data_IF_025627368789
#
_entry.id   IF_025627368789
#
_cell.length_a   1.000
_cell.length_b   1.000
_cell.length_c   1.000
_cell.angle_alpha   90.00
_cell.angle_beta   90.00
_cell.angle_gamma   90.00
#
_symmetry.space_group_name_H-M   'P 1'
#
loop_
_entity.id
_entity.type
_entity.pdbx_description
1 polymer ?
#
# COMPACT_ATOMS: atom_id res chain seq x y z
N UNK A 1 5.52 34.08 -13.07
CA UNK A 1 4.82 33.52 -12.24
C UNK A 1 5.72 34.03 -10.84
N UNK A 2 4.53 34.50 -9.68
CA UNK A 2 4.66 34.01 -8.53
C UNK A 2 4.30 33.01 -7.10
N UNK A 3 5.34 32.46 -7.16
CA UNK A 3 4.98 31.33 -6.19
C UNK A 3 5.57 31.68 -4.61
N UNK A 4 4.69 31.98 -3.47
CA UNK A 4 4.92 32.31 -2.30
C UNK A 4 5.78 33.63 -2.33
N UNK A 5 4.98 35.12 -2.94
CA UNK A 5 5.61 36.23 -3.30
C UNK A 5 7.31 36.05 -3.58
N UNK A 6 8.01 34.93 -3.89
CA UNK A 6 8.67 35.13 -4.92
C UNK A 6 8.77 34.96 -6.49
N UNK A 7 8.87 35.99 -7.28
CA UNK A 7 9.26 36.30 -8.64
C UNK A 7 9.96 34.93 -9.35
N UNK A 8 9.28 33.72 -9.49
CA UNK A 8 10.06 32.39 -10.62
C UNK A 8 10.27 32.92 -12.43
N UNK A 9 11.27 32.95 -12.28
CA UNK A 9 11.09 33.53 -14.10
C UNK A 9 12.01 32.46 -14.79
N UNK A 10 12.51 31.25 -14.09
CA UNK A 10 13.06 30.27 -14.75
C UNK A 10 11.78 28.71 -14.63
N UNK A 11 11.97 28.67 -15.40
CA UNK A 11 10.75 27.19 -15.71
C UNK A 11 11.97 25.93 -16.59
N UNK A 12 12.07 24.76 -16.25
CA UNK A 12 12.58 23.38 -16.94
C UNK A 12 11.85 23.40 -18.43
N UNK A 13 11.05 24.27 -18.83
CA UNK A 13 10.47 24.20 -19.89
C UNK A 13 11.33 23.95 -21.58
N UNK A 14 11.59 22.75 -22.09
CA UNK A 14 12.29 22.71 -22.99
C UNK A 14 13.18 21.87 -22.25
N UNK A 15 13.43 21.04 -21.27
CA UNK A 15 14.66 20.06 -20.68
C UNK A 15 13.64 19.50 -20.07
N UNK A 16 12.90 19.36 -19.40
CA UNK A 16 11.39 17.97 -19.25
C UNK A 16 10.21 17.96 -20.02
N UNK A 17 9.39 16.98 -20.00
CA UNK A 17 8.36 17.10 -20.69
C UNK A 17 7.91 16.33 -19.59
N UNK A 18 6.36 16.57 -19.03
CA UNK A 18 5.57 16.13 -18.12
C UNK A 18 4.83 15.26 -19.16
N UNK A 19 5.07 13.74 -18.86
CA UNK A 19 4.14 12.86 -19.55
C UNK A 19 3.29 12.05 -18.26
N UNK A 20 2.94 12.34 -17.13
CA UNK A 20 1.88 11.77 -16.15
C UNK A 20 1.69 12.54 -14.85
N UNK A 21 0.61 12.90 -14.30
CA UNK A 21 0.15 13.27 -13.43
C UNK A 21 -0.59 12.38 -12.19
N UNK A 22 -0.24 11.91 -10.95
CA UNK A 22 -1.34 11.15 -10.22
C UNK A 22 -1.37 12.10 -9.25
N UNK A 23 -2.96 12.17 -9.02
CA UNK A 23 -2.98 12.94 -7.86
C UNK A 23 -4.12 11.70 -6.94
N UNK A 24 -4.01 12.38 -5.62
CA UNK A 24 -5.20 11.47 -4.84
C UNK A 24 -5.00 11.90 -3.11
N UNK A 25 -5.59 11.19 -2.53
CA UNK A 25 -6.04 11.59 -1.27
C UNK A 25 -5.58 10.46 -0.13
N UNK A 26 -5.29 10.71 0.97
CA UNK A 26 -5.47 10.00 2.36
C UNK A 26 -6.22 10.43 3.52
N UNK A 27 -6.50 9.93 4.45
CA UNK A 27 -7.12 9.79 6.03
C UNK A 27 -8.58 9.97 5.97
N UNK A 28 -9.40 9.75 6.87
CA UNK A 28 -10.56 9.86 7.69
C UNK A 28 -11.43 11.03 6.94
N UNK A 29 -12.69 9.81 5.96
CA UNK A 29 -13.85 10.79 5.51
C UNK A 29 -13.75 11.09 3.63
N UNK A 30 -12.04 11.02 3.53
CA UNK A 30 -11.78 11.51 1.87
C UNK A 30 -12.48 10.46 1.65
N UNK A 31 -11.90 8.98 1.45
CA UNK A 31 -12.59 8.12 0.17
C UNK A 31 -13.84 7.98 0.37
N UNK A 32 -14.83 8.22 1.44
CA UNK A 32 -16.14 8.40 1.17
C UNK A 32 -16.83 9.53 0.91
N UNK A 33 -16.46 10.91 1.14
CA UNK A 33 -16.81 11.90 0.11
C UNK A 33 -16.02 11.51 -1.28
N UNK A 34 -15.53 11.00 -1.69
CA UNK A 34 -14.78 10.78 -3.41
C UNK A 34 -15.28 9.18 -4.03
N UNK A 35 -16.66 8.84 -3.20
CA UNK A 35 -16.76 7.65 -3.95
C UNK A 35 -17.53 7.14 -5.22
N UNK A 36 -18.19 8.22 -5.53
CA UNK A 36 -18.90 8.54 -6.84
C UNK A 36 -17.98 8.22 -8.10
N UNK A 37 -16.96 7.18 -7.83
CA UNK A 37 -16.33 6.68 -9.50
C UNK A 37 -16.59 4.87 -9.35
N UNK A 38 -16.21 5.22 -11.15
CA UNK A 38 -16.11 3.45 -11.24
C UNK A 38 -15.10 2.47 -10.39
N UNK A 39 -15.74 1.19 -10.50
CA UNK A 39 -15.43 0.38 -9.78
C UNK A 39 -15.62 0.44 -8.29
N UNK A 40 -16.95 1.45 -7.27
CA UNK A 40 -17.45 1.48 -6.49
C UNK A 40 -18.68 1.28 -6.89
N UNK A 41 -19.53 0.50 -6.10
CA UNK A 41 -21.02 0.69 -6.09
C UNK A 41 -21.94 1.36 -5.23
N UNK A 42 -22.85 2.38 -6.38
CA UNK A 42 -23.57 3.62 -6.02
C UNK A 42 -24.50 3.32 -4.63
N UNK A 43 -24.64 2.37 -3.97
CA UNK A 43 -25.20 2.28 -2.45
C UNK A 43 -24.26 2.79 -1.51
N UNK A 44 -22.89 3.27 -2.19
CA UNK A 44 -21.73 4.11 -1.10
C UNK A 44 -21.31 3.89 0.00
N UNK A 45 -20.76 2.05 -0.37
CA UNK A 45 -20.37 1.49 1.01
C UNK A 45 -19.52 1.30 1.44
N UNK A 46 -18.04 2.22 1.06
CA UNK A 46 -17.22 2.93 1.69
C UNK A 46 -17.22 3.80 3.23
N UNK A 47 -16.95 3.29 4.26
CA UNK A 47 -17.30 4.17 5.85
C UNK A 47 -16.73 5.51 6.02
N UNK A 48 -17.63 6.82 6.51
CA UNK A 48 -17.13 7.87 6.54
C UNK A 48 -15.96 7.76 7.51
N UNK A 49 -15.38 7.11 8.42
CA UNK A 49 -14.54 7.00 9.37
C UNK A 49 -12.95 6.59 8.53
N UNK A 50 -13.67 5.88 7.09
CA UNK A 50 -12.50 4.99 7.07
C UNK A 50 -11.37 5.54 6.47
N UNK A 51 -9.92 4.94 6.20
CA UNK A 51 -8.65 6.18 5.93
C UNK A 51 -8.66 6.07 4.63
N UNK A 52 -9.00 5.17 3.72
CA UNK A 52 -8.75 4.00 2.98
C UNK A 52 -9.95 3.51 2.27
N UNK A 53 -10.06 3.13 0.71
CA UNK A 53 -11.10 3.33 -0.06
C UNK A 53 -11.94 1.04 0.05
N UNK A 54 -10.93 0.31 1.07
CA UNK A 54 -11.15 -0.98 1.20
C UNK A 54 -12.02 -1.06 2.43
N UNK A 55 -12.12 -0.13 3.09
CA UNK A 55 -13.01 0.42 4.69
C UNK A 55 -12.13 -0.22 5.80
N UNK A 56 -10.69 -0.10 5.51
CA UNK A 56 -9.98 -0.33 6.62
C UNK A 56 -8.03 0.12 7.03
N UNK A 57 -8.26 0.27 7.87
CA UNK A 57 -6.71 1.05 8.58
C UNK A 57 -5.90 0.53 7.98
N UNK A 58 -4.43 0.61 7.23
CA UNK A 58 -3.53 0.18 6.75
C UNK A 58 -2.10 0.64 7.22
N UNK A 59 -2.00 1.76 7.41
CA UNK A 59 -1.03 2.65 7.65
C UNK A 59 -0.66 2.44 9.45
N UNK A 60 -0.46 1.37 10.05
CA UNK A 60 -0.27 0.75 11.75
C UNK A 60 1.32 1.02 11.53
N UNK A 61 1.50 1.94 12.82
CA UNK A 61 3.45 1.85 12.72
C UNK A 61 4.17 0.56 12.77
N UNK A 62 3.58 0.09 13.77
CA UNK A 62 4.13 -1.04 13.65
C UNK A 62 4.43 -2.00 12.31
N UNK A 63 4.11 -2.01 11.53
CA UNK A 63 3.46 -2.25 10.01
C UNK A 63 4.47 -1.39 9.02
N UNK A 64 5.05 -0.65 9.41
CA UNK A 64 5.95 0.35 8.55
C UNK A 64 7.35 0.24 8.94
N UNK A 65 8.19 0.15 7.96
CA UNK A 65 9.62 0.28 8.37
C UNK A 65 10.29 1.32 9.01
N UNK A 66 11.49 1.61 9.58
CA UNK A 66 12.39 3.03 9.81
C UNK A 66 12.77 3.54 8.48
N UNK A 67 12.82 4.71 8.82
CA UNK A 67 13.48 5.68 7.87
C UNK A 67 14.87 5.15 7.60
N UNK A 68 15.60 4.56 9.15
CA UNK A 68 16.86 3.89 8.62
C UNK A 68 16.93 2.93 7.89
N UNK A 69 15.48 2.27 8.27
CA UNK A 69 15.89 0.49 7.87
C UNK A 69 15.21 0.46 5.79
N UNK A 70 15.03 1.85 5.48
CA UNK A 70 14.95 1.89 4.12
C UNK A 70 16.16 2.74 3.40
N UNK A 71 17.46 2.95 4.49
CA UNK A 71 18.06 3.87 3.77
C UNK A 71 18.92 2.78 3.22
N UNK A 72 19.67 3.20 1.76
CA UNK A 72 20.87 2.99 1.54
C UNK A 72 22.24 2.83 2.52
N UNK A 73 22.95 2.34 3.29
CA UNK A 73 23.54 2.10 3.86
C UNK A 73 25.25 2.51 3.32
N UNK A 74 25.52 1.87 2.16
CA UNK A 74 26.92 2.02 1.36
C UNK A 74 26.71 2.14 0.31
N UNK A 75 27.97 2.45 -0.54
CA UNK A 75 28.26 2.84 -1.63
C UNK A 75 27.58 4.44 -2.29
N UNK A 76 27.55 4.42 -3.49
CA UNK A 76 27.20 5.79 -4.58
C UNK A 76 26.16 6.54 -3.96
N UNK A 77 24.97 5.99 -3.62
CA UNK A 77 23.56 6.44 -3.09
C UNK A 77 23.81 5.87 -1.81
N UNK A 78 24.55 6.32 -0.88
CA UNK A 78 24.33 5.83 0.94
C UNK A 78 23.88 7.10 1.07
N UNK A 79 22.79 7.33 1.97
CA UNK A 79 21.86 7.75 2.77
C UNK A 79 20.60 8.44 1.69
N UNK A 80 20.32 7.74 0.24
CA UNK A 80 19.83 7.20 -0.44
C UNK A 80 18.40 6.66 -0.37
N UNK A 81 17.18 6.06 -1.10
CA UNK A 81 16.36 4.75 -0.84
C UNK A 81 16.10 4.56 -1.89
N UNK A 82 15.72 3.61 -2.62
CA UNK A 82 14.54 3.21 -3.85
C UNK A 82 13.06 3.02 -3.42
N UNK A 83 12.69 3.60 -4.25
CA UNK A 83 11.07 4.01 -4.10
C UNK A 83 10.06 3.44 -5.44
N UNK A 84 9.37 2.32 -5.29
CA UNK A 84 8.12 1.81 -5.69
C UNK A 84 7.42 2.43 -5.81
N UNK A 85 6.47 2.66 -7.30
CA UNK A 85 5.17 3.13 -7.49
C UNK A 85 4.18 2.42 -8.36
N UNK A 86 2.78 1.69 -7.40
CA UNK A 86 2.55 1.21 -8.61
C UNK A 86 0.66 2.08 -8.81
N UNK A 87 0.05 1.76 -10.28
CA UNK A 87 -1.33 1.94 -10.25
C UNK A 87 -2.18 0.94 -10.24
N UNK A 88 -2.99 0.31 -9.20
CA UNK A 88 -3.65 -0.39 -8.83
C UNK A 88 -5.38 0.13 -9.20
N UNK A 89 -6.22 -0.65 -9.66
CA UNK A 89 -7.42 -0.80 -10.01
C UNK A 89 -7.66 -1.36 -8.78
N UNK A 90 -9.36 -0.50 -8.62
CA UNK A 90 -9.63 -1.54 -7.03
C UNK A 90 -10.95 -2.01 -7.79
N UNK A 91 -11.38 -3.22 -7.65
CA UNK A 91 -12.62 -3.72 -7.76
C UNK A 91 -13.80 -3.58 -6.52
N UNK A 92 -13.89 -2.56 -6.18
CA UNK A 92 -14.55 -2.74 -5.01
C UNK A 92 -16.08 -3.03 -5.15
N UNK A 93 -16.81 -2.76 -6.51
CA UNK A 93 -18.06 -3.69 -6.73
C UNK A 93 -17.90 -5.23 -5.89
N UNK A 94 -16.46 -6.06 -6.20
CA UNK A 94 -16.78 -7.43 -6.05
C UNK A 94 -16.49 -6.73 -4.25
N UNK A 95 -15.64 -6.24 -3.60
CA UNK A 95 -15.33 -6.38 -2.51
C UNK A 95 -16.59 -6.11 -1.95
N UNK A 96 -16.83 -5.05 -2.11
CA UNK A 96 -18.78 -4.51 -1.07
C UNK A 96 -20.13 -5.38 -1.29
N UNK A 97 -20.09 -5.88 -2.68
CA UNK A 97 -21.34 -6.80 -2.72
C UNK A 97 -21.42 -8.34 -2.54
N UNK A 98 -19.90 -8.91 -3.07
CA UNK A 98 -19.98 -10.53 -3.05
C UNK A 98 -19.38 -10.46 -1.46
N UNK A 99 -18.65 -9.80 -0.58
CA UNK A 99 -18.31 -9.93 0.62
C UNK A 99 -19.31 -9.83 1.47
N UNK A 100 -19.64 -10.71 2.58
CA UNK A 100 -19.74 -9.93 3.77
C UNK A 100 -18.57 -9.58 4.69
N UNK A 101 -19.14 -8.79 5.77
CA UNK A 101 -17.84 -7.66 6.42
C UNK A 101 -17.11 -9.32 7.15
N UNK A 102 -17.25 -10.16 7.40
CA UNK A 102 -16.44 -11.08 8.30
C UNK A 102 -15.39 -11.83 7.16
N UNK A 103 -15.84 -12.07 5.78
CA UNK A 103 -15.28 -12.16 4.16
C UNK A 103 -14.22 -11.22 4.66
N UNK A 104 -14.33 -10.03 4.40
CA UNK A 104 -13.71 -8.92 3.92
C UNK A 104 -12.50 -8.42 5.43
N UNK A 105 -12.90 -8.84 6.65
CA UNK A 105 -11.57 -8.75 7.78
C UNK A 105 -10.63 -10.32 7.59
N UNK A 106 -11.25 -10.90 7.53
CA UNK A 106 -10.45 -12.31 6.83
C UNK A 106 -9.66 -12.54 5.91
N UNK A 107 -9.80 -12.10 4.57
CA UNK A 107 -8.90 -11.56 3.54
C UNK A 107 -8.32 -10.27 3.89
N UNK A 108 -8.50 -9.37 4.58
CA UNK A 108 -8.00 -7.83 4.73
C UNK A 108 -6.47 -8.70 5.70
N UNK A 109 -6.90 -9.38 6.89
CA UNK A 109 -6.29 -9.74 8.22
C UNK A 109 -6.04 -11.36 8.62
N UNK A 110 -6.94 -11.79 9.30
CA UNK A 110 -6.58 -13.06 8.64
C UNK A 110 -8.19 -13.99 9.55
N UNK A 111 -8.33 -14.87 8.66
CA UNK A 111 -9.25 -15.96 9.68
C UNK A 111 -9.56 -15.88 10.94
N UNK A 112 -8.76 -15.94 12.14
CA UNK A 112 -8.65 -15.41 13.43
C UNK A 112 -9.66 -13.91 13.47
N UNK A 113 -9.16 -13.16 12.91
CA UNK A 113 -9.51 -11.98 13.16
C UNK A 113 -11.21 -11.67 13.08
N UNK A 114 -11.36 -12.70 11.98
CA UNK A 114 -12.82 -12.42 11.50
C UNK A 114 -14.01 -13.07 12.36
N UNK A 115 -13.28 -14.60 13.11
CA UNK A 115 -14.02 -15.63 13.73
C UNK A 115 -14.07 -14.79 15.27
N UNK A 116 -13.44 -14.04 15.59
CA UNK A 116 -13.45 -13.55 16.74
C UNK A 116 -14.04 -12.20 16.91
N UNK A 117 -13.99 -11.51 15.53
CA UNK A 117 -14.65 -9.88 15.59
C UNK A 117 -14.03 -8.85 15.87
N UNK A 118 -12.30 -9.14 16.23
CA UNK A 118 -11.26 -8.40 16.49
C UNK A 118 -11.32 -7.06 15.78
N UNK A 119 -11.84 -7.18 14.45
CA UNK A 119 -11.63 -5.75 14.15
C UNK A 119 -13.02 -4.92 13.79
N UNK A 120 -12.97 -3.57 15.15
CA UNK A 120 -14.05 -2.78 14.83
C UNK A 120 -13.91 -2.04 13.89
N UNK A 121 -15.11 -1.21 12.99
CA UNK A 121 -15.27 -0.23 12.27
C UNK A 121 -13.85 -0.81 10.91
N UNK A 122 -13.30 0.56 11.31
CA UNK A 122 -11.98 0.66 10.37
C UNK A 122 -10.82 0.13 10.93
N UNK A 123 -11.19 -0.63 11.96
CA UNK A 123 -9.65 -1.07 12.32
C UNK A 123 -9.02 -0.41 13.94
N UNK A 124 -9.56 1.12 14.27
CA UNK A 124 -9.26 1.73 15.08
C UNK A 124 -7.99 1.01 16.67
N UNK A 125 -9.42 -0.18 16.86
CA UNK A 125 -9.38 -0.86 18.02
C UNK A 125 -7.84 -1.48 17.70
N UNK A 126 -7.02 -1.82 16.65
CA UNK A 126 -6.04 -2.43 17.03
C UNK A 126 -4.72 -1.62 17.17
N UNK A 127 -5.13 -0.24 17.19
CA UNK A 127 -4.07 0.77 17.66
C UNK A 127 -3.17 0.92 16.73
N UNK A 128 -1.97 0.42 17.36
CA UNK A 128 -0.73 0.57 16.36
C UNK A 128 0.14 -0.49 15.63
N UNK A 129 -0.53 -1.74 15.27
CA UNK A 129 -0.16 -2.74 14.95
C UNK A 129 -1.29 -3.84 14.06
N UNK A 130 -1.26 -4.07 12.91
CA UNK A 130 -2.15 -5.02 12.49
C UNK A 130 -2.61 -6.70 13.68
N UNK A 131 -1.94 -6.76 14.48
CA UNK A 131 -1.86 -7.82 15.77
C UNK A 131 -1.62 -9.29 14.34
N UNK A 132 -0.98 -9.53 13.85
CA UNK A 132 -0.35 -11.00 12.77
C UNK A 132 -0.05 -11.96 14.40
N UNK A 133 0.73 -11.25 15.26
CA UNK A 133 0.76 -12.25 16.59
C UNK A 133 -0.35 -13.50 17.00
N UNK A 134 -1.92 -12.60 17.03
CA UNK A 134 -2.89 -12.93 17.85
C UNK A 134 -3.47 -13.94 16.63
N UNK A 135 -2.86 -14.47 15.28
CA UNK A 135 -3.01 -14.87 14.30
C UNK A 135 -2.30 -16.22 13.92
N UNK A 136 -3.32 -17.39 13.10
CA UNK A 136 -2.36 -18.41 12.72
C UNK A 136 -1.22 -18.00 11.77
N UNK A 137 -0.12 -18.81 11.62
CA UNK A 137 0.68 -18.89 10.71
C UNK A 137 0.00 -19.10 8.87
N UNK A 138 0.58 -18.32 8.26
CA UNK A 138 -0.03 -18.64 6.57
C UNK A 138 -0.03 -19.47 6.42
N UNK A 139 0.95 -20.64 6.35
CA UNK A 139 0.99 -22.01 6.22
C UNK A 139 -0.24 -22.83 6.56
N UNK A 140 -0.35 -22.79 8.14
CA UNK A 140 -1.53 -23.37 8.79
C UNK A 140 -3.27 -22.49 8.41
N UNK A 141 -3.25 -21.57 8.54
CA UNK A 141 -4.27 -21.05 7.92
C UNK A 141 -4.54 -21.50 6.78
N UNK A 142 -3.66 -21.55 5.94
CA UNK A 142 -3.86 -22.25 4.32
C UNK A 142 -4.46 -23.70 4.44
N UNK A 143 -3.85 -24.03 5.30
CA UNK A 143 -4.47 -25.63 4.80
C UNK A 143 -5.46 -25.72 5.73
N UNK A 144 -5.77 -25.32 7.17
CA UNK A 144 -6.84 -25.61 7.93
C UNK A 144 -7.85 -24.90 7.82
N UNK A 145 -7.94 -23.42 6.89
CA UNK A 145 -8.99 -22.65 6.81
C UNK A 145 -9.70 -22.13 5.61
N UNK A 146 -8.65 -22.70 4.80
CA UNK A 146 -8.49 -22.49 3.11
C UNK A 146 -8.42 -20.74 2.72
N UNK A 147 -8.20 -20.04 3.98
CA UNK A 147 -8.34 -18.66 3.95
C UNK A 147 -6.91 -18.03 4.12
N UNK A 148 -6.10 -16.76 3.34
CA UNK A 148 -4.85 -16.40 4.10
C UNK A 148 -5.14 -14.93 3.83
N UNK A 149 -4.87 -14.36 4.93
CA UNK A 149 -5.17 -12.28 5.10
C UNK A 149 -3.91 -11.69 4.44
N UNK A 150 -4.36 -10.27 3.44
CA UNK A 150 -3.44 -10.69 3.39
C UNK A 150 -2.24 -9.58 4.38
N UNK A 151 -2.56 -8.98 5.74
CA UNK A 151 -1.63 -9.01 6.88
C UNK A 151 -0.85 -10.11 7.13
N UNK A 152 -1.63 -11.05 7.04
CA UNK A 152 -0.46 -12.28 7.53
C UNK A 152 0.59 -12.59 6.83
N UNK A 153 0.12 -12.33 5.08
CA UNK A 153 1.20 -12.57 4.13
C UNK A 153 2.19 -11.70 4.20
N UNK A 154 2.14 -10.09 4.40
CA UNK A 154 2.84 -9.21 4.43
C UNK A 154 3.79 -9.72 5.74
N UNK A 155 3.22 -10.01 6.54
CA UNK A 155 4.23 -10.06 7.99
C UNK A 155 5.32 -11.35 8.00
N UNK A 156 5.12 -12.32 6.61
CA UNK A 156 6.12 -12.86 6.25
C UNK A 156 7.40 -12.75 5.84
N UNK A 157 7.08 -11.70 5.63
CA UNK A 157 8.74 -10.71 4.85
C UNK A 157 9.20 -9.80 5.56
N UNK A 158 8.64 -9.94 6.98
CA UNK A 158 9.55 -8.98 7.88
C UNK A 158 11.00 -9.96 8.36
N UNK A 159 11.70 -9.09 9.08
CA UNK A 159 13.42 -9.19 9.23
C UNK A 159 13.32 -9.56 10.68
N UNK A 160 13.74 -10.45 11.18
CA UNK A 160 13.75 -10.08 12.75
C UNK A 160 12.56 -9.20 13.44
N UNK A 161 11.15 -9.74 12.98
CA UNK A 161 10.08 -9.68 13.27
C UNK A 161 10.02 -7.51 12.69
N UNK A 162 10.18 -6.87 11.95
CA UNK A 162 10.56 -5.69 11.29
C UNK A 162 10.10 -5.97 9.57
N UNK A 163 9.00 -4.90 9.57
CA UNK A 163 8.72 -4.60 8.36
C UNK A 163 10.19 -4.36 7.48
N UNK A 164 10.56 -4.71 6.31
CA UNK A 164 11.31 -4.31 5.33
C UNK A 164 11.03 -3.02 4.31
N UNK A 165 9.81 -3.01 4.55
CA UNK A 165 9.27 -1.39 3.47
C UNK A 165 8.41 -0.07 4.40
N UNK A 166 8.88 0.63 3.56
CA UNK A 166 8.00 2.40 4.65
C UNK A 166 6.88 2.19 3.46
N UNK A 167 5.73 1.96 3.49
CA UNK A 167 4.33 2.70 2.63
C UNK A 167 4.17 4.25 2.85
N UNK A 168 3.74 4.54 1.60
CA UNK A 168 3.17 5.87 1.39
C UNK A 168 2.12 6.20 0.49
N UNK A 169 1.26 4.75 0.61
CA UNK A 169 -0.14 4.69 -0.43
C UNK A 169 -1.28 5.40 -0.05
N UNK A 170 -1.69 5.82 -1.34
CA UNK A 170 -2.79 6.71 -1.36
C UNK A 170 -4.34 6.65 -2.17
N UNK A 171 -5.39 6.91 -2.16
CA UNK A 171 -6.08 6.37 -2.90
C UNK A 171 -6.18 7.87 -3.74
N UNK A 172 -7.19 7.43 -5.15
CA UNK A 172 -7.17 8.26 -6.26
C UNK A 172 -8.49 7.85 -7.11
N UNK A 173 -8.87 8.99 -7.79
CA UNK A 173 -9.94 9.28 -8.32
C UNK A 173 -9.47 9.64 -9.99
N UNK A 174 -8.07 9.59 -10.18
CA UNK A 174 -7.99 9.76 -11.59
C UNK A 174 -8.26 8.91 -12.10
N UNK A 175 -9.20 9.23 -13.43
CA UNK A 175 -9.62 8.38 -14.21
C UNK A 175 -10.86 8.07 -14.16
N UNK A 176 -11.47 8.77 -13.37
CA UNK A 176 -13.16 8.50 -12.75
C UNK A 176 -13.03 6.90 -12.20
N UNK A 177 -12.11 6.25 -11.92
CA UNK A 177 -12.06 5.23 -11.35
C UNK A 177 -11.59 5.15 -10.32
N UNK A 178 -11.69 4.18 -9.36
CA UNK A 178 -11.38 3.73 -7.45
C UNK A 178 -9.89 3.15 -7.95
N UNK A 179 -8.67 3.78 -7.76
CA UNK A 179 -7.58 3.44 -7.70
C UNK A 179 -6.81 3.88 -6.44
N UNK A 180 -5.61 2.56 -5.69
CA UNK A 180 -4.68 2.68 -5.27
C UNK A 180 -3.61 3.31 -6.13
N UNK A 181 -2.67 4.41 -5.59
CA UNK A 181 -1.30 4.45 -5.57
C UNK A 181 -0.69 4.30 -4.73
N UNK A 182 -0.17 2.85 -4.79
CA UNK A 182 0.94 2.11 -4.01
C UNK A 182 2.15 2.62 -3.84
N UNK A 183 2.66 3.63 -2.97
CA UNK A 183 3.93 3.79 -2.68
C UNK A 183 4.61 2.94 -1.81
N UNK A 184 5.91 2.47 -1.98
CA UNK A 184 6.86 2.13 -0.96
C UNK A 184 7.77 3.00 -1.25
N UNK A 185 8.59 2.66 0.29
CA UNK A 185 10.17 3.37 -0.14
C UNK A 185 11.12 1.50 0.83
N UNK A 186 12.19 1.79 0.33
CA UNK A 186 12.85 0.50 0.69
C UNK A 186 14.49 0.25 0.49
N UNK A 187 14.97 -0.22 0.99
CA UNK A 187 16.68 -0.09 0.85
C UNK A 187 17.43 -0.71 -0.33
N UNK A 188 16.43 -1.94 -1.10
CA UNK A 188 16.69 -2.18 -2.34
C UNK A 188 15.39 -2.58 -2.49
N UNK A 189 15.68 -2.85 -4.23
CA UNK A 189 14.04 -3.19 -4.92
C UNK A 189 13.86 -4.68 -4.60
N UNK A 190 14.89 -5.24 -4.03
CA UNK A 190 14.74 -6.78 -3.54
C UNK A 190 13.51 -6.73 -2.66
N UNK A 191 14.17 -5.82 -1.59
CA UNK A 191 13.02 -5.76 -0.17
C UNK A 191 11.21 -5.77 -0.82
N UNK A 192 11.40 -4.73 -1.48
CA UNK A 192 9.97 -4.60 -2.48
C UNK A 192 9.26 -6.25 -3.49
N UNK A 193 9.95 -6.55 -3.62
CA UNK A 193 9.77 -8.16 -4.47
C UNK A 193 9.63 -9.00 -3.48
N UNK A 194 9.98 -9.24 -2.32
CA UNK A 194 10.24 -10.27 -1.77
C UNK A 194 8.67 -9.85 -0.73
N UNK A 195 8.59 -8.34 -0.51
CA UNK A 195 7.14 -8.24 0.18
C UNK A 195 6.34 -8.56 -0.69
N UNK A 196 5.90 -8.56 -1.94
CA UNK A 196 5.24 -8.94 -3.13
C UNK A 196 5.18 -10.02 -3.94
N UNK A 197 6.08 -10.80 -3.61
CA UNK A 197 6.05 -12.43 -3.58
C UNK A 197 5.46 -12.59 -2.40
N UNK A 198 5.85 -12.52 -1.66
CA UNK A 198 5.04 -12.84 -0.12
C UNK A 198 3.48 -12.65 0.08
N UNK A 199 3.61 -11.74 -0.35
CA UNK A 199 1.62 -11.14 -0.67
C UNK A 199 1.24 -12.01 -2.13
N UNK A 200 1.43 -12.70 -2.75
CA UNK A 200 1.45 -13.27 -4.43
C UNK A 200 0.96 -14.82 -3.63
N UNK A 201 1.70 -15.36 -2.51
CA UNK A 201 1.43 -16.31 -1.87
C UNK A 201 1.13 -17.41 -2.78
N UNK A 202 2.16 -17.57 -3.59
CA UNK A 202 2.04 -18.72 -5.12
C UNK A 202 2.59 -20.19 -4.23
N UNK A 203 3.18 -19.94 -3.35
CA UNK A 203 3.88 -20.96 -1.94
C UNK A 203 2.63 -21.94 -1.35
N UNK A 204 1.77 -20.75 -0.53
CA UNK A 204 0.76 -21.01 0.08
C UNK A 204 -0.21 -22.20 -1.08
N UNK A 205 -0.56 -21.51 -2.21
CA UNK A 205 -1.58 -21.83 -3.09
C UNK A 205 -1.21 -23.02 -3.62
N UNK A 206 0.22 -23.56 -3.98
CA UNK A 206 0.46 -24.60 -4.72
C UNK A 206 0.65 -26.35 -3.47
N UNK A 207 0.69 -25.97 -2.04
CA UNK A 207 0.69 -26.68 -1.04
C UNK A 207 -0.08 -26.69 -0.52
N UNK A 208 -1.50 -26.11 -0.61
CA UNK A 208 -3.15 -26.02 0.11
C UNK A 208 -3.95 -25.86 -1.11
N UNK A 209 -5.02 -25.91 -0.01
CA UNK A 209 -7.05 -25.46 -0.91
C UNK A 209 -7.03 -24.24 -1.06
N UNK A 210 -5.84 -23.16 -0.54
CA UNK A 210 -5.80 -22.00 -0.94
C UNK A 210 -6.10 -21.60 -2.59
N UNK A 211 -6.89 -20.31 -2.79
CA UNK A 211 -7.01 -20.08 -4.19
C UNK A 211 -5.68 -19.30 -4.83
N UNK A 212 -5.59 -19.71 -6.09
CA UNK A 212 -4.66 -18.63 -6.21
C UNK A 212 -4.75 -16.85 -5.89
N UNK A 213 -5.92 -16.76 -6.00
CA UNK A 213 -6.94 -15.20 -5.89
C UNK A 213 -7.77 -14.87 -5.10
N UNK A 214 -8.70 -15.96 -5.06
CA UNK A 214 -9.76 -16.20 -3.94
C UNK A 214 -9.46 -16.73 -2.77
N UNK A 215 -9.98 -16.66 -1.73
CA UNK A 215 -9.21 -16.41 -0.36
C UNK A 215 -7.71 -16.24 -0.30
N UNK A 216 -6.92 -15.60 -0.94
CA UNK A 216 -5.81 -14.97 -1.13
C UNK A 216 -5.56 -14.01 -0.91
N UNK A 217 -5.71 -13.28 0.48
CA UNK A 217 -6.09 -12.06 1.03
C UNK A 217 -6.90 -11.18 -0.74
N UNK A 218 -6.30 -10.10 -0.31
CA UNK A 218 -6.96 -9.39 -1.45
C UNK A 218 -6.47 -9.37 -2.94
N UNK A 219 -6.08 -10.22 -3.33
CA UNK A 219 -5.59 -10.34 -4.44
C UNK A 219 -6.58 -10.64 -5.38
N UNK A 220 -7.88 -10.65 -5.54
CA UNK A 220 -8.93 -10.79 -6.31
C UNK A 220 -9.54 -9.22 -6.67
N UNK A 221 -9.15 -8.34 -5.53
CA UNK A 221 -10.33 -6.99 -5.92
C UNK A 221 -9.26 -6.43 -6.58
N UNK A 222 -7.87 -6.75 -7.50
CA UNK A 222 -7.03 -5.48 -7.00
C UNK A 222 -6.23 -5.47 -8.99
N UNK A 223 -6.32 -5.01 -9.73
CA UNK A 223 -5.33 -5.33 -10.93
C UNK A 223 -4.15 -4.15 -10.91
N UNK A 224 -2.57 -4.34 -11.40
CA UNK A 224 -1.93 -3.62 -11.00
C UNK A 224 -2.13 -2.94 -12.53
N UNK A 225 -2.08 -2.11 -13.32
CA UNK A 225 -1.98 -1.33 -14.59
C UNK A 225 -0.90 -0.47 -15.08
N UNK A 226 -0.10 -0.21 -13.82
CA UNK A 226 1.86 0.34 -14.11
C UNK A 226 2.14 0.46 -13.16
N UNK A 227 3.99 0.40 -12.99
CA UNK A 227 4.75 0.30 -12.19
C UNK A 227 5.92 1.07 -12.76
N UNK A 228 6.47 1.81 -12.05
CA UNK A 228 7.53 2.63 -11.90
C UNK A 228 8.64 2.31 -10.18
N UNK A 229 9.88 2.10 -11.40
CA UNK A 229 10.74 1.90 -10.00
C UNK A 229 11.86 3.20 -10.17
N UNK A 230 12.35 3.42 -8.99
CA UNK A 230 13.02 4.74 -8.68
C UNK A 230 13.98 5.02 -7.76
N UNK A 231 15.26 5.06 -7.93
CA UNK A 231 16.16 5.28 -7.11
C UNK A 231 15.90 7.08 -7.02
N UNK A 232 15.76 7.07 -5.44
CA UNK A 232 16.35 8.61 -4.31
C UNK A 232 17.47 9.01 -4.06
N UNK A 233 17.91 9.87 -4.34
CA UNK A 233 19.44 10.04 -3.99
C UNK A 233 19.08 10.65 -2.94
N UNK A 234 20.45 10.59 -2.11
CA UNK A 234 20.47 11.12 -1.02
C UNK A 234 20.21 12.39 -0.69
N UNK A 235 19.75 12.98 0.31
CA UNK A 235 19.21 14.64 0.57
C UNK A 235 20.12 15.96 -0.03
N UNK A 236 21.17 15.70 0.19
CA UNK A 236 22.49 16.23 -0.24
C UNK A 236 22.66 16.66 -1.66
N UNK A 237 22.63 15.44 -2.53
CA UNK A 237 22.33 15.44 -3.71
C UNK A 237 20.88 16.03 -4.58
N UNK A 238 19.98 16.09 -3.72
CA UNK A 238 18.62 16.37 -4.64
C UNK A 238 18.62 17.98 -4.53
N UNK A 239 19.57 18.23 -6.05
CA UNK A 239 19.44 19.53 -6.62
C UNK A 239 19.67 19.54 -7.97
N UNK A 240 18.75 20.42 -8.86
CA UNK A 240 19.47 20.11 -10.34
C UNK A 240 18.73 21.58 -10.65
N UNK A 241 19.81 22.10 -11.46
CA UNK A 241 20.95 22.04 -11.27
C UNK A 241 21.84 21.77 -10.27
N UNK A 242 22.62 21.22 -9.81
CA UNK A 242 23.26 20.95 -8.26
C UNK A 242 23.57 22.74 -7.79
N UNK A 243 22.98 22.90 -6.69
CA UNK A 243 23.72 23.87 -6.20
C UNK A 243 24.71 24.70 -5.87
N UNK A 244 25.37 25.65 -6.58
CA UNK A 244 26.53 26.40 -6.11
C UNK A 244 26.25 27.74 -5.15
N UNK A 245 26.12 27.36 -4.36
CA UNK A 245 26.25 28.58 -3.29
C UNK A 245 27.42 29.65 -3.67
N UNK A 246 27.00 30.86 -3.75
CA UNK A 246 28.12 31.77 -4.58
C UNK A 246 28.90 32.05 -2.67
N UNK A 247 29.87 31.88 -2.65
CA UNK A 247 30.76 32.17 -1.52
C UNK A 247 31.27 34.14 -1.23
#
# INVERSE_FOLDING_TARGET
EKLNGVDIDASLTGVFERIDRRTGFVGDGLPADNQGVQGIPDSEPVPDDSPMYMGFKSGFDKNQATEDGVTIDAGPFAGGTTQQISTIKLHLDQWYDQDSRSQRVGKMFCPAHAESGAVEGVGDNLGDSSKMDDCPPAETAARESGLVGHSQKVARARENDRPIILRRDFDSTDGEEATLHFLSLQQTIGDFTDTRESMTGTDLAEESALGRKNNNGILQYMSVTRRGNYLLPPRGRRALPAAVPRQ
#
